data_IF_728008321466
#
_entry.id   IF_728008321466
#
_cell.length_a   1.000
_cell.length_b   1.000
_cell.length_c   1.000
_cell.angle_alpha   90.00
_cell.angle_beta   90.00
_cell.angle_gamma   90.00
#
_symmetry.space_group_name_H-M   'P 1'
#
loop_
_entity.id
_entity.type
_entity.pdbx_description
1 polymer ?
#
# COMPACT_ATOMS: atom_id res chain seq x y z
N UNK A 1 20.12 -3.88 -20.64
CA UNK A 1 19.76 -2.99 -19.23
C UNK A 1 18.56 -3.29 -18.52
N UNK A 2 18.52 -3.54 -17.68
CA UNK A 2 17.23 -3.91 -16.92
C UNK A 2 16.33 -3.20 -17.04
N UNK A 3 14.88 -3.37 -17.31
CA UNK A 3 13.70 -2.23 -17.06
C UNK A 3 13.04 -2.50 -15.71
N UNK A 4 13.45 -1.44 -14.76
CA UNK A 4 12.68 -1.79 -13.26
C UNK A 4 11.62 -0.71 -13.47
N UNK A 5 10.46 -1.67 -13.37
CA UNK A 5 9.03 -1.38 -13.27
C UNK A 5 8.64 -0.64 -11.64
N UNK A 6 8.02 0.59 -11.96
CA UNK A 6 7.64 1.12 -10.38
C UNK A 6 6.30 0.83 -10.54
N UNK A 7 5.60 0.47 -9.56
CA UNK A 7 3.94 0.51 -9.56
C UNK A 7 3.75 0.64 -8.29
N UNK A 8 2.08 1.07 -7.63
CA UNK A 8 1.64 1.15 -6.29
C UNK A 8 0.90 -0.17 -6.12
N UNK A 9 1.37 -1.03 -4.80
CA UNK A 9 0.68 -2.12 -4.46
C UNK A 9 -1.07 -1.45 -3.69
N UNK A 10 -1.84 -2.64 -4.59
CA UNK A 10 -3.29 -2.44 -4.00
C UNK A 10 -3.51 -3.77 -3.41
N UNK A 11 -3.65 -3.99 -2.33
CA UNK A 11 -4.20 -5.17 -1.63
C UNK A 11 -4.90 -4.97 -0.60
N UNK A 12 -6.41 -5.76 -1.35
CA UNK A 12 -7.97 -5.43 -1.12
C UNK A 12 -8.23 -6.73 -1.11
N UNK A 13 -8.98 -8.00 -0.34
CA UNK A 13 -10.14 -8.79 -0.51
C UNK A 13 -10.81 -8.48 -1.62
N UNK A 14 -11.43 -7.15 -1.60
CA UNK A 14 -12.53 -6.80 -2.61
C UNK A 14 -12.18 -6.37 -3.99
N UNK A 15 -12.19 -7.23 -4.57
CA UNK A 15 -12.60 -7.41 -6.05
C UNK A 15 -12.47 -5.92 -7.02
N UNK A 16 -13.86 -5.42 -6.68
CA UNK A 16 -14.37 -4.19 -7.18
C UNK A 16 -13.63 -3.00 -6.33
N UNK A 17 -13.19 -3.23 -5.09
CA UNK A 17 -12.56 -1.94 -4.62
C UNK A 17 -11.40 -2.14 -5.65
N UNK A 18 -10.53 -3.10 -5.91
CA UNK A 18 -9.07 -3.28 -6.60
C UNK A 18 -9.07 -2.45 -7.81
N UNK A 19 -10.49 -2.92 -8.48
CA UNK A 19 -10.65 -2.54 -10.06
C UNK A 19 -11.02 -1.00 -10.09
N UNK A 20 -11.58 0.15 -8.97
CA UNK A 20 -11.78 1.67 -8.42
C UNK A 20 -10.67 1.85 -8.24
N UNK A 21 -9.82 1.23 -7.51
CA UNK A 21 -8.91 2.22 -6.89
C UNK A 21 -7.61 1.95 -8.35
N UNK A 22 -7.43 1.10 -8.70
CA UNK A 22 -6.75 1.17 -9.85
C UNK A 22 -7.10 1.87 -11.09
N UNK A 23 -8.12 2.16 -11.40
CA UNK A 23 -8.31 2.63 -12.60
C UNK A 23 -8.15 4.32 -12.23
N UNK A 24 -8.48 4.84 -10.74
CA UNK A 24 -8.03 6.02 -10.19
C UNK A 24 -6.62 6.02 -10.27
N UNK A 25 -6.35 5.87 -10.14
CA UNK A 25 -4.39 5.39 -10.40
C UNK A 25 -3.92 5.77 -11.33
N UNK A 26 -4.74 4.87 -12.32
CA UNK A 26 -4.12 5.22 -14.18
C UNK A 26 -4.39 6.67 -14.35
N UNK A 27 -6.19 6.85 -13.79
CA UNK A 27 -6.32 8.18 -14.07
C UNK A 27 -5.45 9.57 -14.15
N UNK A 28 -5.15 9.48 -12.33
CA UNK A 28 -3.68 10.14 -12.16
C UNK A 28 -1.96 9.96 -12.47
N UNK A 29 -2.21 8.95 -13.72
CA UNK A 29 -0.55 8.48 -14.31
C UNK A 29 0.38 7.89 -13.01
N UNK A 30 -0.21 7.37 -12.67
CA UNK A 30 -0.07 6.06 -11.29
C UNK A 30 -0.46 4.34 -11.99
N UNK A 31 0.84 3.62 -12.15
CA UNK A 31 0.69 2.53 -12.12
C UNK A 31 0.50 1.52 -10.92
N UNK A 32 -0.50 0.83 -10.84
CA UNK A 32 -1.05 0.15 -9.64
C UNK A 32 -1.03 -1.51 -10.04
N UNK A 33 -0.69 -2.44 -9.51
CA UNK A 33 -1.67 -3.72 -9.66
C UNK A 33 -1.64 -4.35 -8.61
N UNK A 34 -2.80 -5.34 -8.25
CA UNK A 34 -3.74 -5.29 -7.44
C UNK A 34 -3.51 -7.34 -6.87
N UNK A 35 -3.92 -7.00 -5.81
CA UNK A 35 -3.76 -8.34 -5.04
C UNK A 35 -4.74 -8.74 -3.68
N UNK A 36 -6.24 -9.35 -3.92
CA UNK A 36 -6.87 -9.95 -3.36
C UNK A 36 -6.77 -10.51 -2.23
N UNK A 37 -5.24 -10.62 -1.54
CA UNK A 37 -4.66 -11.32 -0.31
C UNK A 37 -3.25 -10.91 0.19
N UNK A 38 -3.13 -10.98 1.24
CA UNK A 38 -1.59 -10.61 1.89
C UNK A 38 -0.92 -11.91 1.62
N UNK A 39 -1.02 -12.68 1.42
CA UNK A 39 -0.09 -14.07 0.60
C UNK A 39 -0.17 -13.87 -0.12
N UNK A 40 -0.54 -13.55 -1.50
CA UNK A 40 -0.30 -13.11 -3.04
C UNK A 40 0.18 -11.94 -3.18
N UNK A 41 0.17 -10.76 -2.05
CA UNK A 41 1.31 -9.78 -2.75
C UNK A 41 2.80 -10.53 -1.54
N UNK A 42 2.45 -10.86 -0.72
CA UNK A 42 4.06 -11.36 -0.59
C UNK A 42 4.42 -12.37 -1.62
N UNK A 43 4.01 -13.34 -2.20
CA UNK A 43 4.40 -13.84 -3.08
C UNK A 43 5.10 -13.25 -4.07
N UNK A 44 4.27 -12.28 -4.98
CA UNK A 44 4.59 -11.21 -5.65
C UNK A 44 5.69 -11.04 -5.67
N UNK A 45 6.22 -9.84 -4.57
CA UNK A 45 7.37 -9.14 -3.95
C UNK A 45 8.78 -10.31 -4.08
N UNK A 46 8.42 -11.41 -3.76
CA UNK A 46 9.41 -12.94 -3.70
C UNK A 46 9.67 -13.26 -4.67
N UNK A 47 8.79 -13.03 -5.62
CA UNK A 47 8.74 -13.78 -7.19
C UNK A 47 9.59 -12.51 -8.07
N UNK A 48 8.87 -11.34 -7.63
CA UNK A 48 9.59 -10.67 -9.14
C UNK A 48 10.27 -9.22 -8.67
N UNK A 49 11.43 -9.82 -7.80
CA UNK A 49 12.44 -8.69 -6.87
C UNK A 49 12.69 -7.31 -7.50
N UNK A 50 12.53 -7.39 -9.56
CA UNK A 50 12.93 -5.78 -10.06
C UNK A 50 11.68 -5.57 -10.00
N UNK A 51 10.71 -5.60 -9.71
CA UNK A 51 9.53 -4.96 -9.52
C UNK A 51 9.89 -3.79 -8.38
N UNK A 52 9.84 -2.52 -8.56
CA UNK A 52 9.57 -1.39 -7.27
C UNK A 52 8.14 -1.20 -6.65
N UNK A 53 7.93 -1.59 -5.20
CA UNK A 53 7.03 -1.45 -4.92
C UNK A 53 7.35 0.35 -4.27
N UNK A 54 6.40 1.37 -4.96
CA UNK A 54 6.61 2.33 -4.86
C UNK A 54 5.95 2.58 -3.04
N UNK A 55 4.77 2.62 -2.91
CA UNK A 55 3.35 2.39 -2.01
C UNK A 55 2.90 1.44 -2.06
N UNK A 56 1.94 0.92 -0.88
CA UNK A 56 0.90 0.22 -0.43
C UNK A 56 -0.48 0.74 -0.20
N UNK A 57 -1.16 0.55 -0.62
CA UNK A 57 -2.68 0.94 -0.29
C UNK A 57 -3.19 -0.62 0.44
N UNK A 58 -3.36 -0.84 1.57
CA UNK A 58 -3.53 -2.19 2.52
C UNK A 58 -4.86 -2.28 2.55
N UNK A 59 -5.55 -3.10 2.91
CA UNK A 59 -6.69 -2.90 3.73
C UNK A 59 -6.24 -3.53 5.08
N UNK A 60 -7.12 -3.11 6.17
CA UNK A 60 -6.86 -3.29 7.43
C UNK A 60 -7.34 -5.09 7.99
N UNK A 61 -8.66 -5.22 7.21
CA UNK A 61 -9.29 -6.54 7.61
C UNK A 61 -9.75 -7.38 5.85
N UNK A 62 -9.06 -8.49 6.30
CA UNK A 62 -8.90 -9.10 5.00
C UNK A 62 -8.96 -10.88 5.78
N UNK A 63 -9.82 -11.84 5.34
CA UNK A 63 -9.32 -13.07 6.02
C UNK A 63 -7.99 -13.73 5.52
N UNK A 64 -7.55 -14.23 6.64
CA UNK A 64 -6.40 -14.99 6.64
C UNK A 64 -5.57 -14.01 7.33
N UNK A 65 -4.08 -13.37 6.50
CA UNK A 65 -3.42 -12.42 7.19
C UNK A 65 -4.11 -10.85 6.84
N UNK A 66 -4.39 -9.97 8.48
CA UNK A 66 -4.67 -8.70 8.39
C UNK A 66 -3.76 -7.69 7.56
N UNK A 67 -4.29 -6.46 7.69
CA UNK A 67 -2.99 -5.63 7.66
C UNK A 67 -1.95 -5.38 8.23
N UNK A 68 -2.34 -5.07 9.61
CA UNK A 68 -0.99 -4.69 10.18
C UNK A 68 -0.01 -6.31 10.14
N UNK A 69 -0.75 -7.51 10.02
CA UNK A 69 0.35 -8.69 9.74
C UNK A 69 1.29 -8.86 8.87
N UNK A 70 0.84 -7.83 7.96
CA UNK A 70 1.67 -8.20 6.42
C UNK A 70 2.61 -6.86 6.88
N UNK A 71 2.33 -5.47 7.30
CA UNK A 71 2.76 -4.46 7.14
C UNK A 71 4.64 -4.99 8.52
N UNK A 72 3.84 -5.90 9.57
CA UNK A 72 4.81 -6.49 10.20
C UNK A 72 5.97 -7.69 9.59
N UNK A 73 5.23 -8.10 8.62
CA UNK A 73 6.19 -9.15 7.94
C UNK A 73 7.34 -8.24 7.25
N UNK A 74 6.43 -7.39 6.16
CA UNK A 74 7.25 -6.23 5.51
C UNK A 74 8.28 -5.57 6.17
N UNK A 75 8.32 -4.95 7.46
CA UNK A 75 9.45 -4.66 8.02
C UNK A 75 10.22 -5.40 8.45
N UNK A 76 9.98 -6.69 8.83
CA UNK A 76 10.77 -7.54 9.47
C UNK A 76 12.10 -7.84 7.76
N UNK A 77 11.10 -8.02 6.87
CA UNK A 77 12.02 -7.78 5.87
C UNK A 77 13.17 -6.86 5.66
N UNK A 78 12.73 -6.06 6.17
CA UNK A 78 13.91 -4.26 5.90
C UNK A 78 13.59 -3.83 4.71
N UNK A 79 12.88 -3.52 4.16
CA UNK A 79 12.94 -2.85 2.49
C UNK A 79 11.45 -2.67 2.86
N UNK A 80 10.36 -2.15 3.74
CA UNK A 80 9.68 -1.64 3.67
C UNK A 80 9.05 -0.17 3.29
N UNK A 81 7.85 -0.45 1.73
CA UNK A 81 7.62 0.86 1.16
C UNK A 81 6.62 1.50 2.09
N UNK A 82 6.57 2.63 1.82
CA UNK A 82 5.26 3.49 2.69
C UNK A 82 3.98 2.77 2.46
N UNK A 83 3.69 2.59 3.16
CA UNK A 83 1.99 1.98 3.57
C UNK A 83 1.17 2.98 3.77
N UNK A 84 -0.01 3.06 3.29
CA UNK A 84 -1.49 3.67 3.57
C UNK A 84 -2.44 2.46 4.15
N UNK A 85 -3.08 2.20 5.21
CA UNK A 85 -4.37 1.18 5.64
C UNK A 85 -5.52 1.93 5.15
N UNK A 86 -6.03 1.09 4.59
CA UNK A 86 -7.90 2.18 4.49
C UNK A 86 -8.33 0.56 5.43
N UNK A 87 -9.46 1.07 6.21
CA UNK A 87 -10.41 -0.13 6.85
C UNK A 87 -12.03 0.71 6.70
N UNK A 88 -12.80 -0.28 6.81
CA UNK A 88 -14.42 0.25 6.71
C UNK A 88 -14.65 0.25 8.21
N UNK A 89 -13.76 -0.07 9.23
CA UNK A 89 -13.90 0.31 10.60
C UNK A 89 -13.60 0.97 10.98
N UNK A 90 -14.08 2.09 12.30
CA UNK A 90 -13.50 3.17 12.55
C UNK A 90 -12.62 2.78 14.46
N UNK A 91 -11.63 2.33 14.13
CA UNK A 91 -10.96 1.40 15.15
C UNK A 91 -9.39 2.51 15.44
N UNK A 92 -10.01 3.47 16.36
CA UNK A 92 -8.66 4.19 16.85
C UNK A 92 -7.26 3.94 17.61
N UNK A 93 -7.06 2.42 18.34
CA UNK A 93 -5.90 1.61 18.51
C UNK A 93 -5.55 1.06 17.36
N UNK A 94 -6.11 0.17 16.66
CA UNK A 94 -5.46 -0.05 15.06
C UNK A 94 -4.93 1.07 14.22
N UNK A 95 -5.48 2.41 14.27
CA UNK A 95 -4.93 3.50 14.08
C UNK A 95 -3.98 3.85 14.33
N UNK A 96 -3.36 3.78 15.80
CA UNK A 96 -2.80 4.02 16.69
C UNK A 96 -1.24 3.45 16.38
N UNK A 97 -1.27 2.11 16.39
CA UNK A 97 -0.49 1.08 15.92
C UNK A 97 -0.31 1.27 14.48
N UNK A 98 -1.00 1.73 13.65
CA UNK A 98 -0.30 1.62 12.47
C UNK A 98 0.63 3.01 12.03
N UNK A 99 -0.08 3.74 12.64
CA UNK A 99 0.88 4.76 12.57
C UNK A 99 2.19 5.20 13.71
N UNK A 100 2.29 4.47 14.67
CA UNK A 100 3.52 3.94 15.80
C UNK A 100 4.39 2.83 14.98
N UNK A 101 3.47 2.02 13.89
CA UNK A 101 4.93 1.22 13.31
C UNK A 101 5.09 1.87 11.67
N UNK A 102 4.68 3.43 11.54
CA UNK A 102 5.04 4.00 10.55
C UNK A 102 4.26 4.28 9.63
N UNK A 103 3.07 3.90 9.69
CA UNK A 103 2.39 3.88 8.26
C UNK A 103 2.05 5.59 7.50
N UNK A 104 1.68 6.16 6.83
CA UNK A 104 2.07 6.94 6.41
C UNK A 104 0.73 7.94 6.67
N UNK A 105 -0.63 6.54 6.71
CA UNK A 105 -1.74 7.49 6.65
C UNK A 105 -2.66 6.26 7.15
N UNK A 106 -3.91 6.46 7.53
CA UNK A 106 -4.99 5.53 7.97
C UNK A 106 -6.37 5.89 7.25
N UNK A 107 -6.54 5.75 6.54
CA UNK A 107 -7.79 6.23 5.77
C UNK A 107 -9.38 5.02 6.12
N UNK A 108 -10.72 5.91 5.63
CA UNK A 108 -11.82 5.37 6.55
C UNK A 108 -12.12 4.38 5.04
N UNK A 109 -12.67 3.63 4.75
CA UNK A 109 -13.84 3.18 4.10
C UNK A 109 -15.08 4.29 3.74
N UNK A 110 -15.64 4.66 2.84
CA UNK A 110 -15.13 4.74 1.44
C UNK A 110 -14.59 5.72 1.74
N UNK A 111 -13.21 5.68 1.09
CA UNK A 111 -12.32 6.36 0.78
C UNK A 111 -12.69 7.51 -0.53
N UNK A 112 -12.68 8.93 -0.61
CA UNK A 112 -13.10 9.44 -1.52
C UNK A 112 -11.50 9.87 -2.26
N UNK A 113 -11.82 9.77 -3.54
CA UNK A 113 -10.65 9.86 -4.14
C UNK A 113 -9.56 10.82 -4.30
N UNK A 114 -10.01 11.82 -4.44
CA UNK A 114 -9.28 13.07 -3.94
C UNK A 114 -8.22 12.88 -2.35
N UNK A 115 -8.52 12.35 -1.61
CA UNK A 115 -8.24 12.20 -0.06
C UNK A 115 -7.07 10.88 -0.49
N UNK A 116 -7.52 10.14 -1.20
CA UNK A 116 -6.32 8.61 -1.47
C UNK A 116 -5.25 9.21 -2.47
N UNK A 117 -5.52 9.98 -3.26
CA UNK A 117 -4.49 10.75 -4.30
C UNK A 117 -3.61 11.44 -3.61
N UNK A 118 -4.44 12.22 -2.96
CA UNK A 118 -3.43 13.30 -1.52
C UNK A 118 -2.30 12.67 -0.49
N UNK A 119 -2.56 11.38 -0.09
CA UNK A 119 -2.23 10.91 0.70
C UNK A 119 -1.33 9.83 -0.18
N UNK A 120 -1.28 9.31 -1.44
CA UNK A 120 -0.43 8.92 -2.49
C UNK A 120 0.67 9.68 -2.64
N UNK A 121 0.96 10.79 -2.81
CA UNK A 121 1.34 11.89 -3.18
C UNK A 121 2.42 12.09 -2.04
N UNK A 122 1.75 12.24 -0.54
CA UNK A 122 2.74 12.41 0.54
C UNK A 122 3.42 11.34 0.84
N UNK A 123 3.11 10.33 0.47
CA UNK A 123 3.91 8.71 0.22
C UNK A 123 5.41 8.46 -0.27
N UNK A 124 4.87 9.29 -2.14
CA UNK A 124 5.87 9.50 -2.73
C UNK A 124 6.84 10.27 -2.70
N UNK A 125 6.46 11.72 -2.30
CA UNK A 125 7.14 12.20 -1.62
C UNK A 125 8.50 11.79 -0.56
N UNK A 126 8.15 11.04 0.55
CA UNK A 126 9.08 10.21 1.63
C UNK A 126 9.88 9.66 0.85
N UNK A 127 9.31 8.72 -0.31
CA UNK A 127 10.43 7.90 -1.09
C UNK A 127 11.41 8.65 -1.31
N UNK A 128 10.68 9.76 -2.69
CA UNK A 128 12.04 10.85 -2.68
C UNK A 128 12.61 11.44 -2.05
N UNK A 129 12.62 11.90 -1.15
CA UNK A 129 13.26 12.44 0.25
C UNK A 129 14.63 11.33 0.78
N UNK A 130 13.85 10.31 1.17
CA UNK A 130 15.27 8.95 1.22
C UNK A 130 15.59 9.16 0.19
N UNK A 131 15.94 9.22 -1.38
CA UNK A 131 16.91 8.97 -2.38
C UNK A 131 17.68 9.77 -2.32
N UNK A 132 16.97 11.25 -1.82
CA UNK A 132 17.97 12.48 -1.95
C UNK A 132 19.02 12.42 -0.59
N UNK A 133 18.27 11.69 0.16
CA UNK A 133 19.57 11.60 1.58
C UNK A 133 20.24 10.43 1.53
N UNK A 134 19.94 9.34 1.29
CA UNK A 134 21.09 8.42 0.88
C UNK A 134 22.18 8.41 0.13
#
# INVERSE_FOLDING_TARGET
>A
MLDTRSVIAIVDDDESICRAVKRLLRSAGMEADTFTSGQEFLDFIDAVPWVRVECIVLDMHMPGMNGLEIHERLLQMGNCPPVIFISAEDNPLASEEAFAAGAVDFLRKPVKDHVLIESLHRALKRVERSDVNS
#
